data_IF_678789854253
#
_entry.id   IF_678789854253
#
_cell.length_a   1.000
_cell.length_b   1.000
_cell.length_c   1.000
_cell.angle_alpha   90.00
_cell.angle_beta   90.00
_cell.angle_gamma   90.00
#
_symmetry.space_group_name_H-M   'P 1'
#
loop_
_entity.id
_entity.type
_entity.pdbx_description
1 polymer ?
#
# COMPACT_ATOMS: atom_id res chain seq x y z
N UNK A 1 -10.86 -2.98 -23.82
CA UNK A 1 -10.27 -3.97 -24.26
C UNK A 1 -9.48 -4.28 -23.05
N UNK A 2 -9.71 -5.59 -22.67
CA UNK A 2 -8.31 -6.09 -22.06
C UNK A 2 -7.83 -7.44 -22.47
N UNK A 3 -6.86 -7.84 -21.77
CA UNK A 3 -6.64 -9.40 -21.89
C UNK A 3 -6.24 -9.78 -20.35
N UNK A 4 -7.03 -10.93 -20.54
CA UNK A 4 -6.53 -12.07 -18.90
C UNK A 4 -6.90 -13.05 -19.22
N UNK A 5 -6.62 -14.03 -18.42
CA UNK A 5 -7.24 -16.04 -18.71
C UNK A 5 -8.87 -16.20 -18.36
N UNK A 6 -9.12 -16.58 -19.39
CA UNK A 6 -10.72 -17.03 -19.35
C UNK A 6 -11.15 -17.06 -18.04
N UNK A 7 -10.82 -17.82 -17.06
CA UNK A 7 -10.64 -18.12 -16.03
C UNK A 7 -11.38 -17.23 -14.88
N UNK A 8 -10.53 -15.62 -15.37
CA UNK A 8 -10.33 -14.88 -14.73
C UNK A 8 -11.94 -13.75 -14.72
N UNK A 9 -13.12 -13.86 -16.23
CA UNK A 9 -14.01 -13.23 -16.67
C UNK A 9 -15.01 -13.73 -16.45
N UNK A 10 -15.85 -13.62 -16.10
CA UNK A 10 -17.70 -13.92 -16.09
C UNK A 10 -18.33 -12.88 -16.79
N UNK A 11 -18.63 -13.42 -18.04
CA UNK A 11 -19.04 -13.05 -18.93
C UNK A 11 -20.73 -12.73 -18.52
N UNK A 12 -21.19 -13.48 -18.13
CA UNK A 12 -22.32 -13.55 -17.69
C UNK A 12 -22.81 -12.69 -16.63
N UNK A 13 -22.11 -12.42 -15.84
CA UNK A 13 -22.45 -11.42 -14.60
C UNK A 13 -21.76 -10.23 -14.80
N UNK A 14 -21.00 -9.95 -15.76
CA UNK A 14 -19.99 -8.63 -16.41
C UNK A 14 -19.62 -8.59 -15.21
N UNK A 15 -18.47 -9.50 -14.80
CA UNK A 15 -17.62 -9.53 -13.63
C UNK A 15 -16.36 -9.87 -14.05
N UNK A 16 -14.90 -9.12 -13.40
CA UNK A 16 -13.56 -9.54 -13.88
C UNK A 16 -13.21 -9.88 -12.57
N UNK A 17 -12.13 -10.62 -12.26
CA UNK A 17 -11.46 -10.74 -11.23
C UNK A 17 -10.49 -9.56 -10.82
N UNK A 18 -9.87 -9.02 -9.76
CA UNK A 18 -8.66 -8.10 -10.02
C UNK A 18 -7.66 -8.98 -9.47
N UNK A 19 -7.22 -9.35 -11.06
CA UNK A 19 -6.05 -9.94 -10.93
C UNK A 19 -4.59 -8.92 -11.72
N UNK A 20 -3.30 -9.46 -11.35
CA UNK A 20 -2.13 -8.44 -11.82
C UNK A 20 -1.95 -8.82 -12.93
N UNK A 21 -2.54 -10.03 -13.47
CA UNK A 21 -2.01 -10.38 -15.26
C UNK A 21 -3.32 -10.03 -15.89
N UNK A 22 -3.88 -8.41 -15.97
CA UNK A 22 -4.61 -8.29 -16.93
C UNK A 22 -4.00 -6.98 -17.58
N UNK A 23 -3.81 -6.38 -18.51
CA UNK A 23 -3.30 -5.98 -19.39
C UNK A 23 -4.69 -5.22 -20.03
N UNK A 24 -5.04 -3.80 -20.34
CA UNK A 24 -5.85 -3.02 -20.48
C UNK A 24 -5.46 -1.96 -21.64
N UNK A 25 -5.75 -2.33 -23.30
CA UNK A 25 -5.77 -1.34 -24.16
C UNK A 25 -7.21 -1.03 -24.36
N UNK A 26 -6.68 0.34 -25.69
CA UNK A 26 -7.57 0.87 -26.38
C UNK A 26 -7.46 0.40 -28.00
N UNK A 27 -8.94 -0.50 -28.40
CA UNK A 27 -8.85 -0.58 -29.63
C UNK A 27 -9.64 0.42 -30.41
N UNK A 28 -8.81 0.90 -31.80
CA UNK A 28 -9.20 1.97 -32.69
C UNK A 28 -8.49 1.68 -33.61
N UNK A 29 -9.37 1.80 -34.94
CA UNK A 29 -8.95 1.58 -36.44
C UNK A 29 -8.22 0.37 -36.41
N UNK A 30 -8.84 -0.89 -35.45
CA UNK A 30 -8.23 -2.04 -35.99
C UNK A 30 -6.79 -2.56 -35.16
N UNK A 31 -6.37 -1.18 -34.38
CA UNK A 31 -5.23 -1.63 -33.36
C UNK A 31 -5.40 -1.29 -31.67
N UNK A 32 -4.54 -2.27 -31.48
CA UNK A 32 -4.48 -1.66 -29.81
C UNK A 32 -3.52 -0.68 -29.32
N UNK A 33 -4.14 -0.15 -28.61
CA UNK A 33 -3.14 0.73 -27.90
C UNK A 33 -2.64 0.80 -26.21
N UNK A 34 -1.77 0.69 -26.09
CA UNK A 34 -1.66 0.40 -25.07
C UNK A 34 -0.33 1.14 -24.33
N UNK A 35 0.06 1.20 -22.99
CA UNK A 35 1.37 1.87 -21.95
C UNK A 35 2.73 0.32 -22.50
N UNK A 36 3.46 0.96 -22.90
CA UNK A 36 4.46 0.44 -22.86
C UNK A 36 5.79 -0.01 -21.15
N UNK A 37 5.50 -0.52 -20.40
CA UNK A 37 6.29 -0.25 -19.21
C UNK A 37 7.68 0.00 -19.37
N UNK A 38 7.93 -1.09 -20.21
CA UNK A 38 9.60 -1.30 -20.75
C UNK A 38 9.89 -0.15 -21.88
N UNK A 39 9.25 0.53 -22.54
CA UNK A 39 10.00 1.73 -23.03
C UNK A 39 9.14 2.63 -23.27
N UNK A 40 8.69 2.89 -22.29
CA UNK A 40 8.12 4.04 -21.55
C UNK A 40 7.20 5.20 -22.90
N UNK A 41 6.62 4.30 -23.59
CA UNK A 41 5.76 4.68 -24.37
C UNK A 41 4.32 4.46 -24.67
N UNK A 42 3.72 4.76 -25.35
CA UNK A 42 2.42 4.21 -26.17
C UNK A 42 2.70 3.11 -27.41
N UNK A 43 2.38 2.24 -27.23
CA UNK A 43 2.87 1.12 -28.21
C UNK A 43 1.62 0.80 -28.74
N UNK A 44 1.73 0.35 -30.13
CA UNK A 44 0.33 -0.32 -31.23
C UNK A 44 0.83 -1.26 -31.56
N UNK A 45 -0.49 -1.92 -31.64
CA UNK A 45 0.33 -3.46 -32.11
C UNK A 45 -1.93 -4.06 -32.32
N UNK A 46 -1.97 -5.47 -33.42
CA UNK A 46 -2.52 -5.88 -33.89
C UNK A 46 -3.36 -6.67 -32.86
N UNK A 47 -4.44 -6.96 -32.44
CA UNK A 47 -5.39 -7.54 -31.31
C UNK A 47 -4.89 -8.76 -31.67
N UNK A 48 -4.66 -9.46 -32.41
CA UNK A 48 -3.64 -10.73 -32.58
C UNK A 48 -2.39 -10.80 -31.66
N UNK A 49 -1.59 -9.90 -31.90
CA UNK A 49 0.07 -9.56 -31.49
C UNK A 49 -0.13 -9.08 -30.11
N UNK A 50 -0.84 -8.48 -29.54
CA UNK A 50 -1.58 -8.44 -27.98
C UNK A 50 -1.40 -9.83 -27.21
N UNK A 51 -2.41 -10.43 -28.04
CA UNK A 51 -2.70 -11.56 -27.15
C UNK A 51 -1.89 -12.33 -27.41
N UNK A 52 -0.85 -12.88 -28.54
CA UNK A 52 0.21 -13.65 -28.84
C UNK A 52 1.42 -12.77 -27.47
N UNK A 53 1.35 -11.57 -27.27
CA UNK A 53 2.83 -11.37 -26.30
C UNK A 53 2.49 -11.53 -24.90
N UNK A 54 1.11 -11.02 -24.28
CA UNK A 54 -0.11 -11.91 -23.40
C UNK A 54 0.14 -13.50 -22.85
N UNK A 55 -0.02 -14.11 -23.62
CA UNK A 55 -0.38 -15.54 -23.81
C UNK A 55 1.15 -16.08 -23.60
N UNK A 56 2.39 -15.43 -24.24
CA UNK A 56 3.96 -15.48 -24.42
C UNK A 56 4.30 -15.51 -22.89
N UNK A 57 3.93 -14.67 -22.30
CA UNK A 57 4.31 -14.06 -21.19
C UNK A 57 3.74 -14.07 -19.68
N UNK A 58 1.97 -14.54 -19.43
CA UNK A 58 1.64 -15.11 -19.05
C UNK A 58 0.99 -16.73 -18.97
N UNK A 59 1.42 -17.41 -20.09
CA UNK A 59 0.64 -18.68 -20.11
C UNK A 59 -0.56 -18.67 -19.91
N UNK A 60 -1.17 -20.13 -19.53
CA UNK A 60 -3.09 -20.65 -19.46
C UNK A 60 -3.63 -19.92 -20.48
N UNK A 61 -5.00 -19.26 -20.89
CA UNK A 61 -5.82 -19.68 -21.77
C UNK A 61 -6.26 -18.53 -21.44
N UNK A 62 -5.56 -17.44 -22.10
CA UNK A 62 -5.32 -15.72 -22.63
C UNK A 62 -6.55 -15.62 -23.57
N UNK A 63 -7.19 -15.03 -23.09
CA UNK A 63 -8.48 -14.18 -24.21
C UNK A 63 -8.48 -13.00 -23.99
N UNK A 64 -8.88 -12.14 -25.04
CA UNK A 64 -9.65 -10.95 -25.36
C UNK A 64 -11.18 -10.56 -25.04
N UNK A 65 -10.85 -9.71 -23.97
CA UNK A 65 -12.69 -9.55 -23.71
C UNK A 65 -12.47 -7.23 -24.30
N UNK A 66 -13.92 -7.56 -24.97
CA UNK A 66 -14.34 -6.12 -25.42
C UNK A 66 -14.93 -5.78 -24.64
N UNK A 67 -15.36 -4.42 -24.19
CA UNK A 67 -16.28 -3.45 -23.73
C UNK A 67 -16.52 -2.38 -24.91
N UNK A 68 -17.73 -1.88 -24.74
CA UNK A 68 -18.12 -0.58 -25.38
C UNK A 68 -17.90 0.91 -24.86
N UNK A 69 -17.68 1.80 -24.95
CA UNK A 69 -17.73 3.22 -24.08
C UNK A 69 -19.09 3.21 -23.62
N UNK A 70 -19.00 4.18 -22.83
CA UNK A 70 -20.37 3.97 -22.06
C UNK A 70 -21.21 5.11 -23.17
N UNK A 71 -22.36 5.38 -22.87
CA UNK A 71 -23.07 6.01 -23.93
C UNK A 71 -22.67 7.55 -23.43
N UNK A 72 -22.87 8.24 -24.25
CA UNK A 72 -21.63 9.88 -24.41
C UNK A 72 -20.41 10.07 -24.37
N UNK A 73 -20.05 8.90 -24.00
CA UNK A 73 -18.01 9.07 -23.73
C UNK A 73 -17.91 10.01 -25.34
N UNK A 74 -17.01 10.94 -25.17
CA UNK A 74 -16.56 11.55 -26.15
C UNK A 74 -14.64 10.80 -26.68
N UNK A 75 -14.52 10.35 -27.85
CA UNK A 75 -13.64 10.20 -27.82
C UNK A 75 -12.55 11.17 -29.09
N UNK A 76 -11.49 11.41 -28.67
CA UNK A 76 -10.36 12.09 -29.52
C UNK A 76 -10.75 11.67 -30.75
N UNK A 77 -10.75 12.75 -32.10
CA UNK A 77 -11.09 12.38 -33.25
C UNK A 77 -9.72 11.84 -33.55
N UNK A 78 -9.50 10.91 -34.14
CA UNK A 78 -8.09 10.17 -34.99
C UNK A 78 -7.63 11.24 -35.46
N UNK A 79 -6.45 11.98 -35.06
CA UNK A 79 -5.72 12.42 -36.19
C UNK A 79 -5.11 12.22 -37.59
N UNK A 80 -6.00 12.90 -38.39
CA UNK A 80 -5.71 12.82 -39.72
C UNK A 80 -4.18 13.37 -40.07
N UNK A 81 -3.10 12.13 -40.15
CA UNK A 81 -1.83 12.35 -40.94
C UNK A 81 -0.99 13.80 -40.44
N UNK A 82 -0.33 14.00 -39.97
CA UNK A 82 1.01 15.03 -39.55
C UNK A 82 2.07 14.00 -39.11
N UNK A 83 3.02 14.39 -40.57
CA UNK A 83 4.07 14.28 -40.21
C UNK A 83 4.95 14.92 -38.80
N UNK A 84 6.17 14.03 -38.54
CA UNK A 84 6.75 14.73 -37.52
C UNK A 84 7.36 16.09 -37.99
N UNK A 85 7.59 17.24 -36.77
CA UNK A 85 8.23 17.98 -37.32
C UNK A 85 9.56 18.23 -35.76
N UNK A 86 10.67 18.52 -36.19
CA UNK A 86 12.03 18.97 -35.04
C UNK A 86 11.47 20.16 -34.02
N UNK A 87 12.02 19.45 -33.01
CA UNK A 87 12.78 20.74 -32.04
C UNK A 87 11.85 22.05 -31.78
N UNK A 88 11.65 22.63 -30.99
CA UNK A 88 12.11 23.70 -30.53
C UNK A 88 11.19 25.00 -29.79
N UNK A 89 11.35 25.15 -28.34
CA UNK A 89 10.84 26.91 -27.72
C UNK A 89 9.23 26.89 -27.58
N UNK A 90 9.76 27.69 -26.05
CA UNK A 90 8.47 28.12 -25.55
C UNK A 90 7.22 27.70 -25.04
N UNK A 91 6.82 28.61 -23.87
CA UNK A 91 6.16 27.25 -22.91
C UNK A 91 4.49 27.32 -22.76
N UNK A 92 4.14 26.13 -21.93
CA UNK A 92 2.61 26.21 -21.64
C UNK A 92 2.14 27.15 -20.78
N UNK A 93 1.01 27.72 -20.96
CA UNK A 93 0.77 28.75 -20.10
C UNK A 93 0.14 28.02 -18.61
N UNK A 94 0.78 28.71 -17.40
CA UNK A 94 0.86 28.86 -16.42
C UNK A 94 -1.02 28.97 -15.92
N UNK A 95 -1.24 27.73 -15.74
CA UNK A 95 -2.65 27.68 -15.00
C UNK A 95 -1.84 28.02 -13.46
N UNK A 96 -2.54 29.36 -13.22
CA UNK A 96 -2.81 29.90 -11.60
C UNK A 96 -3.15 29.07 -10.89
N UNK A 97 -2.95 27.79 -10.16
CA UNK A 97 -3.45 27.26 -9.12
C UNK A 97 -2.67 28.16 -7.92
N UNK A 98 -3.27 29.01 -7.43
CA UNK A 98 -3.24 29.96 -6.24
C UNK A 98 -3.03 28.78 -5.16
N UNK A 99 -1.68 28.36 -4.33
CA UNK A 99 -1.80 27.60 -3.44
C UNK A 99 -2.00 28.31 -2.47
N UNK A 100 -3.49 27.81 -2.07
CA UNK A 100 -4.05 28.77 -0.87
C UNK A 100 -3.61 27.42 0.44
N UNK A 101 -2.40 28.06 1.04
CA UNK A 101 -1.45 27.94 2.18
C UNK A 101 -2.48 27.24 3.18
N UNK A 102 -2.78 26.25 3.28
CA UNK A 102 -3.55 25.36 4.48
C UNK A 102 -2.86 25.96 5.59
N UNK A 103 -3.63 27.00 6.90
CA UNK A 103 -3.21 27.32 7.93
C UNK A 103 -3.28 26.45 8.96
N UNK A 104 -2.35 25.59 8.99
CA UNK A 104 -1.89 24.80 10.30
C UNK A 104 -1.55 25.15 11.08
N UNK A 105 -2.06 25.45 12.46
CA UNK A 105 -2.01 25.96 13.89
C UNK A 105 -1.67 24.45 14.67
N UNK A 106 -0.79 24.31 15.21
CA UNK A 106 -0.16 23.07 16.15
C UNK A 106 -0.12 23.76 17.67
N UNK A 107 -1.07 23.16 18.76
CA UNK A 107 -1.05 23.49 19.95
C UNK A 107 -0.30 22.32 21.07
N UNK A 108 0.80 22.41 21.66
CA UNK A 108 1.10 21.66 22.57
C UNK A 108 -0.13 22.13 24.00
N UNK A 109 0.23 20.58 24.51
CA UNK A 109 -0.28 20.42 25.70
C UNK A 109 0.59 19.81 26.48
N UNK A 110 1.03 20.61 27.62
CA UNK A 110 2.41 19.96 28.97
C UNK A 110 1.42 19.45 30.66
N UNK A 111 1.66 18.22 30.77
CA UNK A 111 1.04 17.91 31.66
C UNK A 111 2.71 17.08 32.19
N UNK A 112 3.57 17.28 33.66
CA UNK A 112 4.48 16.76 33.76
C UNK A 112 5.45 16.66 32.39
N UNK A 113 5.96 15.47 32.45
CA UNK A 113 6.76 15.22 31.24
C UNK A 113 6.42 14.74 29.97
N UNK A 114 5.03 15.08 29.68
CA UNK A 114 3.97 14.36 28.53
C UNK A 114 3.93 15.61 27.97
N UNK A 115 3.81 15.40 26.67
CA UNK A 115 3.55 16.85 26.05
C UNK A 115 2.74 16.13 24.84
N UNK A 116 1.46 16.45 24.70
CA UNK A 116 0.24 16.35 24.04
C UNK A 116 0.37 17.57 22.76
N UNK A 117 0.01 17.03 21.09
CA UNK A 117 0.12 17.74 20.48
C UNK A 117 -1.02 17.69 19.30
N UNK A 118 -2.04 18.72 19.66
CA UNK A 118 -3.44 18.77 19.19
C UNK A 118 -3.14 19.78 18.10
N UNK A 119 -3.88 19.83 17.11
CA UNK A 119 -4.24 20.50 15.50
C UNK A 119 -5.33 21.23 14.93
N UNK A 120 -5.12 22.12 14.58
CA UNK A 120 -6.43 22.76 13.62
C UNK A 120 -5.67 23.07 12.25
N UNK A 121 -6.85 22.42 11.11
CA UNK A 121 -6.04 23.20 9.48
C UNK A 121 -7.40 23.60 9.47
N UNK A 122 -7.02 25.27 8.83
CA UNK A 122 -7.60 26.49 8.12
C UNK A 122 -9.06 26.77 9.12
N UNK A 123 -8.74 26.74 10.78
CA UNK A 123 -9.86 27.34 11.68
C UNK A 123 -11.07 26.02 12.16
N UNK A 124 -10.51 24.83 11.17
CA UNK A 124 -11.26 23.96 11.41
C UNK A 124 -11.58 23.49 12.95
N UNK A 125 -12.19 22.08 13.16
CA UNK A 125 -11.81 21.53 14.31
C UNK A 125 -10.77 21.12 14.97
N UNK A 126 -10.43 21.43 16.46
CA UNK A 126 -8.89 20.53 16.76
C UNK A 126 -9.21 19.32 16.73
N UNK A 127 -8.43 18.54 16.11
CA UNK A 127 -8.11 17.18 16.59
C UNK A 127 -6.70 17.00 17.16
N UNK A 128 -6.58 15.25 18.04
CA UNK A 128 -5.31 15.20 18.76
C UNK A 128 -4.10 14.32 17.63
N UNK A 129 -2.84 14.66 17.57
CA UNK A 129 -2.14 14.66 16.47
C UNK A 129 -1.50 13.23 17.24
N UNK A 130 -0.70 13.70 18.35
CA UNK A 130 0.06 12.71 19.00
C UNK A 130 0.58 12.95 20.50
N UNK A 131 1.22 12.40 21.21
CA UNK A 131 2.03 13.04 22.04
C UNK A 131 3.82 12.46 21.97
N UNK A 132 4.63 13.17 22.57
CA UNK A 132 6.13 13.13 22.19
C UNK A 132 6.36 12.03 23.90
N UNK A 133 7.43 11.08 23.25
CA UNK A 133 7.86 10.20 23.80
C UNK A 133 8.81 9.74 23.61
N UNK A 134 9.94 9.30 24.58
CA UNK A 134 11.22 8.58 24.35
C UNK A 134 11.17 7.09 24.48
N UNK A 135 12.25 6.97 23.54
CA UNK A 135 12.77 5.24 23.34
C UNK A 135 13.99 5.66 23.23
N UNK A 136 15.07 4.35 23.81
CA UNK A 136 16.01 4.22 23.75
C UNK A 136 16.78 6.04 23.25
N UNK A 137 17.60 6.08 22.42
CA UNK A 137 18.04 7.26 22.01
C UNK A 137 17.05 8.13 21.44
N UNK A 138 15.87 7.82 20.84
CA UNK A 138 15.14 8.36 20.19
C UNK A 138 14.18 9.18 20.96
N UNK A 139 13.62 10.59 20.34
CA UNK A 139 12.25 11.05 20.91
C UNK A 139 11.30 11.39 20.13
N UNK A 140 10.14 10.96 19.86
CA UNK A 140 9.33 11.66 18.41
C UNK A 140 7.94 11.67 18.76
N UNK A 141 7.06 10.84 18.42
CA UNK A 141 5.57 10.92 18.60
C UNK A 141 5.10 9.96 18.37
N UNK A 142 4.21 9.45 19.36
CA UNK A 142 3.38 8.11 19.48
C UNK A 142 1.82 8.69 19.78
N UNK A 143 0.50 7.87 19.32
CA UNK A 143 -0.54 7.86 20.00
C UNK A 143 -0.67 6.90 20.95
N UNK A 144 -1.27 7.28 22.01
CA UNK A 144 -1.70 6.40 23.38
C UNK A 144 -2.75 5.75 22.98
N UNK A 145 -2.84 4.53 23.36
CA UNK A 145 -4.30 3.98 22.90
C UNK A 145 -5.76 4.26 23.27
N UNK A 146 -6.05 5.09 24.61
CA UNK A 146 -6.80 5.71 25.06
C UNK A 146 -6.82 7.32 24.44
N UNK A 147 -6.04 7.34 23.31
CA UNK A 147 -6.45 8.77 22.81
C UNK A 147 -6.49 8.78 21.31
N UNK A 148 -6.68 7.72 20.83
CA UNK A 148 -7.00 6.37 19.63
C UNK A 148 -8.02 7.26 18.81
N UNK A 149 -8.42 7.76 18.30
CA UNK A 149 -10.11 8.04 17.56
C UNK A 149 -10.00 8.29 15.93
N UNK A 150 -10.89 7.96 14.98
CA UNK A 150 -11.20 8.51 13.88
C UNK A 150 -11.24 7.18 12.98
N UNK A 151 -11.24 6.96 11.56
CA UNK A 151 -11.40 6.10 10.80
C UNK A 151 -10.86 4.77 10.89
N UNK A 152 -11.42 3.53 10.98
CA UNK A 152 -10.80 2.30 11.22
C UNK A 152 -10.81 1.15 9.77
N UNK A 153 -9.53 0.45 9.54
CA UNK A 153 -10.26 -0.75 8.68
C UNK A 153 -10.94 -1.40 9.19
N UNK A 154 -11.88 -1.94 8.30
CA UNK A 154 -12.98 -3.21 8.35
C UNK A 154 -13.09 -3.79 7.55
N UNK A 155 -12.71 -5.23 6.96
CA UNK A 155 -12.50 -6.40 6.63
C UNK A 155 -13.61 -6.08 5.31
N UNK A 156 -15.00 -6.00 6.15
CA UNK A 156 -16.14 -5.84 5.74
C UNK A 156 -16.39 -4.84 3.99
N UNK A 157 -15.91 -3.61 4.67
CA UNK A 157 -16.04 -2.24 3.54
C UNK A 157 -15.00 -2.71 2.30
N UNK A 158 -13.73 -3.37 2.43
CA UNK A 158 -13.14 -3.86 1.66
C UNK A 158 -13.39 -5.43 1.01
N UNK A 159 -14.19 -5.89 1.66
CA UNK A 159 -14.25 -7.21 1.08
C UNK A 159 -14.54 -7.19 -0.57
N UNK A 160 -15.66 -6.34 -1.11
CA UNK A 160 -15.47 -6.45 -2.21
C UNK A 160 -14.98 -6.24 -3.47
N UNK A 161 -13.68 -5.22 -3.04
CA UNK A 161 -12.57 -5.16 -3.77
C UNK A 161 -11.18 -5.92 -3.88
N UNK A 162 -11.18 -6.56 -2.88
CA UNK A 162 -10.28 -7.18 -2.18
C UNK A 162 -10.51 -8.83 -1.63
N UNK A 163 -11.28 -8.82 -1.81
CA UNK A 163 -11.86 -10.65 -1.29
C UNK A 163 -10.50 -11.13 -0.54
N UNK A 164 -10.57 -12.10 -0.81
CA UNK A 164 -9.79 -12.74 0.72
C UNK A 164 -8.12 -11.75 1.17
N UNK A 165 -7.86 -11.16 -0.25
CA UNK A 165 -6.62 -10.21 0.33
C UNK A 165 -7.25 -9.22 2.26
N UNK A 166 -8.66 -8.56 1.79
CA UNK A 166 -9.36 -7.73 2.83
C UNK A 166 -8.93 -8.79 3.81
N UNK A 167 -9.43 -10.04 4.02
CA UNK A 167 -8.91 -10.67 5.71
C UNK A 167 -7.54 -11.02 5.92
N UNK A 168 -6.91 -10.96 4.93
CA UNK A 168 -5.30 -10.91 5.63
C UNK A 168 -4.99 -9.70 6.02
N UNK A 169 -5.43 -8.41 5.30
CA UNK A 169 -5.12 -7.04 6.07
C UNK A 169 -5.61 -6.69 7.16
N UNK A 170 -6.84 -7.45 7.25
CA UNK A 170 -7.54 -7.00 8.84
C UNK A 170 -6.89 -8.00 9.92
N UNK A 171 -6.70 -9.00 9.56
CA UNK A 171 -5.41 -9.98 10.66
C UNK A 171 -4.42 -9.00 10.43
N UNK A 172 -3.60 -8.64 9.99
CA UNK A 172 -2.47 -7.57 10.42
C UNK A 172 -2.21 -6.42 10.62
N UNK A 173 -3.47 -5.82 10.42
CA UNK A 173 -4.15 -4.45 11.04
C UNK A 173 -4.23 -4.39 12.47
N UNK A 174 -4.87 -5.36 12.74
CA UNK A 174 -5.52 -5.82 14.41
C UNK A 174 -4.09 -5.92 15.06
N UNK A 175 -3.05 -6.36 14.72
CA UNK A 175 -1.60 -6.67 15.31
C UNK A 175 -1.20 -5.32 14.99
N UNK A 176 -1.23 -3.93 14.04
CA UNK A 176 -0.22 -3.36 14.38
C UNK A 176 -1.05 -1.98 14.73
N UNK A 177 -2.39 -1.72 14.44
CA UNK A 177 -3.16 -0.08 14.64
C UNK A 177 -4.16 -0.41 15.22
N UNK A 178 -4.31 -1.66 15.47
CA UNK A 178 -6.00 -2.17 16.22
C UNK A 178 -6.82 -1.46 14.23
N UNK A 179 -6.36 -1.29 13.50
CA UNK A 179 -7.15 -0.61 12.22
C UNK A 179 -7.43 0.55 12.21
N UNK A 180 -6.43 1.49 12.67
CA UNK A 180 -6.75 3.11 12.47
C UNK A 180 -5.86 3.18 11.38
N UNK A 181 -6.33 4.25 10.99
CA UNK A 181 -6.01 4.71 9.30
C UNK A 181 -5.10 5.40 10.08
N UNK A 182 -5.19 6.49 10.59
CA UNK A 182 -4.58 8.03 11.15
C UNK A 182 -3.48 7.32 12.31
N UNK A 183 -2.83 6.42 12.79
CA UNK A 183 -1.97 5.81 13.59
C UNK A 183 -0.26 6.14 13.18
N UNK A 184 -0.07 6.53 14.26
CA UNK A 184 1.14 7.52 13.98
C UNK A 184 2.40 6.86 14.58
N UNK A 185 3.33 6.40 14.58
CA UNK A 185 5.04 6.73 15.45
C UNK A 185 5.84 7.02 14.54
N UNK A 186 6.95 7.74 15.15
CA UNK A 186 8.19 8.31 14.61
C UNK A 186 9.60 8.17 15.78
N UNK A 187 9.09 7.59 16.94
CA UNK A 187 10.00 7.22 18.36
C UNK A 187 10.99 6.33 17.98
N UNK A 188 11.59 5.73 16.76
CA UNK A 188 12.17 4.47 16.64
C UNK A 188 13.14 5.07 15.56
N UNK A 189 14.05 3.34 14.77
CA UNK A 189 14.99 3.51 13.47
C UNK A 189 14.09 3.61 12.91
N UNK A 190 13.01 3.44 12.61
CA UNK A 190 11.97 3.90 11.22
C UNK A 190 11.99 5.06 11.04
N UNK A 191 12.39 5.40 11.68
CA UNK A 191 12.03 7.72 11.96
C UNK A 191 10.64 8.11 11.61
N UNK A 192 9.66 7.05 10.83
CA UNK A 192 8.08 7.62 10.60
C UNK A 192 7.46 6.19 10.61
N UNK A 193 6.19 5.62 11.10
CA UNK A 193 5.48 4.11 10.43
C UNK A 193 4.09 5.17 10.50
N UNK A 194 3.20 5.02 9.90
CA UNK A 194 1.98 5.52 9.24
C UNK A 194 1.03 4.59 8.90
N UNK A 195 -0.24 4.60 9.46
CA UNK A 195 -1.52 4.08 8.94
C UNK A 195 -1.70 2.98 9.38
N UNK A 196 -2.91 2.66 9.69
CA UNK A 196 -2.95 1.46 9.84
C UNK A 196 -2.55 -0.18 9.47
N UNK A 197 -1.59 0.24 8.00
CA UNK A 197 -0.94 -1.12 7.89
C UNK A 197 0.72 -0.52 8.62
N UNK A 198 0.46 0.03 9.51
CA UNK A 198 2.34 0.73 9.41
C UNK A 198 3.17 0.95 9.16
N UNK A 199 3.05 1.69 8.00
CA UNK A 199 3.91 1.53 6.41
C UNK A 199 5.34 2.38 7.18
N UNK A 200 6.43 1.67 7.24
CA UNK A 200 7.54 2.72 7.45
C UNK A 200 8.26 3.48 6.38
N UNK A 201 9.01 4.43 7.00
CA UNK A 201 9.52 5.61 5.96
C UNK A 201 11.27 4.70 5.58
N UNK A 202 11.59 4.15 6.38
CA UNK A 202 13.29 3.65 6.13
C UNK A 202 13.22 2.83 5.00
N UNK A 203 12.01 2.01 4.32
CA UNK A 203 12.06 0.69 4.00
C UNK A 203 12.19 1.26 1.78
N UNK A 204 13.15 1.03 1.31
CA UNK A 204 13.45 1.47 -0.56
C UNK A 204 12.82 0.48 -0.66
N UNK A 205 11.82 1.13 -2.06
CA UNK A 205 10.96 0.38 -2.68
C UNK A 205 9.70 -0.45 -2.13
N UNK A 206 9.20 0.04 -0.70
CA UNK A 206 8.26 -1.00 0.23
C UNK A 206 8.01 -0.14 1.20
N UNK A 207 6.47 -0.18 1.71
CA UNK A 207 5.82 0.48 2.36
C UNK A 207 5.80 2.00 2.66
N UNK A 208 5.97 2.57 3.50
CA UNK A 208 5.42 4.12 3.09
C UNK A 208 5.86 5.30 2.01
N UNK A 209 7.31 4.76 1.19
CA UNK A 209 7.50 5.87 0.27
C UNK A 209 6.44 5.11 -1.19
N UNK A 210 6.24 3.93 -1.06
CA UNK A 210 4.71 3.70 -2.37
C UNK A 210 3.37 4.36 -1.98
N UNK A 211 3.54 4.96 -0.66
CA UNK A 211 1.95 5.42 -0.54
C UNK A 211 2.33 6.86 -0.83
N UNK A 212 3.10 7.53 0.41
CA UNK A 212 3.61 8.72 -0.89
C UNK A 212 3.36 9.06 -1.92
N UNK A 213 4.34 8.50 -2.98
CA UNK A 213 4.26 8.70 -4.29
C UNK A 213 2.93 8.44 -4.98
N UNK A 214 1.77 7.78 -4.62
CA UNK A 214 0.64 7.28 -4.60
C UNK A 214 -0.24 8.69 -4.92
N UNK A 215 -0.13 8.91 -3.47
CA UNK A 215 -0.66 10.18 -3.06
C UNK A 215 -0.16 11.30 -3.89
N UNK A 216 0.89 11.60 -3.84
CA UNK A 216 1.37 12.99 -4.93
C UNK A 216 0.96 12.80 -6.22
N UNK A 217 0.62 11.44 -6.85
CA UNK A 217 0.34 11.48 -8.40
C UNK A 217 -1.03 11.27 -8.04
N UNK A 218 -1.82 10.91 -7.61
CA UNK A 218 -3.27 10.34 -7.55
C UNK A 218 -4.08 11.42 -6.45
N UNK A 219 -3.90 11.88 -5.74
CA UNK A 219 -4.65 12.46 -4.58
C UNK A 219 -4.69 14.04 -4.21
N UNK A 220 -5.77 14.99 -4.64
CA UNK A 220 -5.80 15.94 -4.57
C UNK A 220 -5.65 16.83 -3.13
N UNK A 221 -6.42 15.85 -2.59
CA UNK A 221 -6.38 16.30 -0.96
C UNK A 221 -5.03 16.72 -0.73
N UNK A 222 -4.41 15.27 -0.63
CA UNK A 222 -2.63 15.25 -0.75
C UNK A 222 -1.93 16.58 -1.02
N UNK A 223 -1.99 16.47 -2.25
CA UNK A 223 -1.15 17.41 -3.25
C UNK A 223 -1.97 19.25 -2.46
N UNK A 224 -2.86 19.18 -2.05
CA UNK A 224 -3.26 20.52 -1.71
C UNK A 224 -2.83 20.74 -0.33
N UNK A 225 -2.38 20.04 0.61
CA UNK A 225 -1.41 19.82 1.84
C UNK A 225 0.09 19.40 1.84
N UNK A 226 0.49 18.95 0.87
CA UNK A 226 1.95 18.49 0.46
C UNK A 226 2.51 19.44 -0.96
N UNK A 227 1.93 20.38 -1.19
CA UNK A 227 1.98 20.99 -2.75
C UNK A 227 3.74 20.96 -3.40
N UNK A 228 4.91 20.57 -2.18
CA UNK A 228 6.18 20.43 -2.55
C UNK A 228 6.59 19.12 -3.05
N UNK A 229 5.80 18.26 -2.37
CA UNK A 229 5.88 16.62 -2.92
C UNK A 229 5.14 16.12 -4.31
N UNK A 230 6.01 15.68 -5.15
CA UNK A 230 6.21 15.82 -6.50
C UNK A 230 6.97 14.27 -7.19
N UNK A 231 5.78 13.63 -8.03
CA UNK A 231 6.58 12.14 -8.57
C UNK A 231 6.93 13.07 -9.66
N UNK A 232 8.02 12.26 -9.93
CA UNK A 232 9.42 12.96 -11.47
C UNK A 232 9.58 12.00 -11.95
N UNK A 233 9.81 10.75 -13.19
CA UNK A 233 9.75 9.86 -13.66
C UNK A 233 9.42 8.53 -12.36
N UNK A 234 8.41 8.88 -12.11
CA UNK A 234 8.13 7.26 -11.11
C UNK A 234 8.75 7.49 -9.56
N UNK A 235 9.04 8.35 -9.42
CA UNK A 235 10.25 8.92 -8.18
C UNK A 235 9.61 9.84 -7.41
N UNK A 236 9.31 10.12 -6.19
CA UNK A 236 9.16 10.88 -5.24
C UNK A 236 9.97 11.99 -4.84
N UNK A 237 9.88 12.95 -5.64
CA UNK A 237 10.49 14.51 -5.02
C UNK A 237 9.63 15.45 -4.30
N UNK A 238 10.95 16.09 -3.44
CA UNK A 238 10.68 17.55 -2.42
C UNK A 238 11.32 18.67 -3.60
N UNK A 239 10.40 19.55 -4.02
CA UNK A 239 10.50 21.36 -5.02
C UNK A 239 11.09 21.82 -3.57
N UNK A 240 12.18 22.43 -3.85
CA UNK A 240 12.80 23.49 -2.67
C UNK A 240 13.23 24.74 -3.87
N UNK A 241 12.90 25.52 -4.08
CA UNK A 241 13.09 26.57 -4.98
C UNK A 241 13.11 26.20 -6.49
N UNK A 242 12.09 25.20 -6.41
CA UNK A 242 12.01 25.29 -7.96
C UNK A 242 12.92 24.17 -8.35
N UNK A 243 13.75 23.36 -7.56
CA UNK A 243 14.51 22.47 -7.89
C UNK A 243 14.00 21.37 -6.73
N UNK A 244 13.93 20.07 -7.64
CA UNK A 244 13.37 18.70 -7.34
C UNK A 244 14.52 17.78 -6.74
N UNK A 245 14.54 17.80 -5.06
CA UNK A 245 15.54 16.76 -4.69
C UNK A 245 14.69 15.03 -4.28
N UNK A 246 14.87 14.41 -5.21
CA UNK A 246 14.65 13.18 -4.49
C UNK A 246 14.67 12.57 -3.02
N UNK A 247 13.59 11.91 -3.26
CA UNK A 247 13.63 11.48 -1.94
C UNK A 247 13.35 10.21 -1.30
N UNK A 248 13.98 9.19 -2.59
CA UNK A 248 14.29 7.75 -2.50
C UNK A 248 15.33 6.83 -2.83
N UNK A 249 16.24 7.94 -3.01
CA UNK A 249 18.14 7.60 -2.75
C UNK A 249 18.22 6.75 -2.17
N UNK A 250 18.44 5.37 -2.24
CA UNK A 250 18.68 4.06 -1.12
C UNK A 250 20.26 4.70 -0.37
N UNK A 251 20.47 4.77 0.86
CA UNK A 251 21.40 4.50 0.95
C UNK A 251 21.98 3.78 2.21
N UNK A 252 22.56 2.89 2.92
CA UNK A 252 23.35 1.99 3.82
C UNK A 252 22.83 2.57 5.11
N UNK A 253 22.30 1.99 5.95
CA UNK A 253 22.27 2.21 6.88
C UNK A 253 23.77 2.49 8.31
N UNK A 254 23.35 3.87 8.92
CA UNK A 254 24.81 3.97 9.94
C UNK A 254 24.74 2.59 10.68
N UNK A 255 25.90 2.12 10.65
CA UNK A 255 26.68 0.57 11.20
C UNK A 255 26.27 -0.29 10.85
N UNK A 256 24.87 -0.40 9.96
CA UNK A 256 24.71 -1.91 9.37
C UNK A 256 24.40 -1.49 7.35
N UNK A 257 25.82 -1.69 7.04
CA UNK A 257 26.07 -1.19 5.57
C UNK A 257 25.21 -2.04 4.94
N UNK A 258 24.96 -3.31 4.81
CA UNK A 258 23.88 -4.65 4.25
C UNK A 258 22.56 -3.74 4.52
N UNK A 259 21.86 -3.00 4.97
CA UNK A 259 20.53 -2.96 5.33
C UNK A 259 20.67 -1.63 4.26
N UNK A 260 19.83 -1.14 3.67
CA UNK A 260 19.40 0.34 3.03
C UNK A 260 18.29 0.71 2.99
N UNK A 261 18.33 2.04 3.43
CA UNK A 261 17.35 2.91 4.23
C UNK A 261 17.11 4.17 3.01
N UNK A 262 15.79 5.01 3.35
CA UNK A 262 15.19 6.04 2.54
C UNK A 262 15.99 7.52 3.16
N UNK A 263 17.08 7.62 3.47
CA UNK A 263 17.36 8.75 4.14
C UNK A 263 16.71 10.30 4.00
N UNK A 264 17.08 10.82 2.88
CA UNK A 264 16.16 11.63 2.34
C UNK A 264 14.78 12.23 3.02
N UNK A 265 14.29 10.72 2.53
CA UNK A 265 12.42 10.80 2.94
C UNK A 265 12.66 10.65 4.19
N UNK A 266 13.01 9.82 5.57
CA UNK A 266 13.68 9.94 6.58
C UNK A 266 13.50 11.29 7.26
N UNK A 267 14.72 11.96 6.90
CA UNK A 267 14.57 13.50 8.03
C UNK A 267 13.94 14.36 7.01
N UNK A 268 12.62 14.30 5.86
CA UNK A 268 11.87 15.32 5.24
C UNK A 268 10.67 14.67 6.39
N UNK A 269 10.40 13.27 6.97
CA UNK A 269 9.17 13.19 8.15
C UNK A 269 9.49 13.50 9.39
N UNK A 270 11.24 12.91 9.82
CA UNK A 270 11.37 13.18 11.04
C UNK A 270 12.82 13.57 11.09
N UNK A 271 13.32 15.36 11.09
CA UNK A 271 14.18 16.04 10.34
C UNK A 271 15.56 15.55 11.87
N UNK A 272 15.05 15.02 13.28
CA UNK A 272 15.95 15.15 13.96
C UNK A 272 15.17 14.09 14.70
N UNK A 273 16.20 12.87 14.88
CA UNK A 273 15.85 12.07 15.31
C UNK A 273 15.69 11.98 17.48
N UNK A 274 16.32 12.98 17.93
CA UNK A 274 16.66 13.05 19.46
C UNK A 274 15.58 14.17 19.83
N UNK A 275 14.50 15.02 19.07
CA UNK A 275 13.57 15.42 19.66
C UNK A 275 12.12 15.80 18.83
N UNK A 276 11.53 16.39 19.20
CA UNK A 276 10.23 16.46 18.44
C UNK A 276 10.34 17.52 17.97
N UNK A 277 10.04 17.86 16.38
CA UNK A 277 10.42 18.81 15.57
C UNK A 277 9.43 19.49 14.61
N UNK A 278 9.11 20.94 14.57
CA UNK A 278 8.37 21.52 14.12
C UNK A 278 7.54 20.73 12.73
N UNK A 279 8.76 20.37 11.49
CA UNK A 279 8.55 19.86 10.55
C UNK A 279 7.93 18.30 10.77
N UNK A 280 8.15 17.64 11.61
CA UNK A 280 7.78 16.41 11.78
C UNK A 280 6.39 16.51 12.37
N UNK A 281 5.75 17.65 13.66
CA UNK A 281 4.96 18.06 13.59
C UNK A 281 3.87 18.39 12.54
N UNK A 282 4.35 19.49 11.88
CA UNK A 282 3.54 19.57 10.67
C UNK A 282 3.33 18.34 9.73
N UNK A 283 4.06 17.76 9.31
CA UNK A 283 3.69 16.50 8.28
C UNK A 283 2.79 15.42 9.01
N UNK A 284 2.87 14.92 10.05
CA UNK A 284 2.04 13.92 11.40
C UNK A 284 0.83 14.91 11.15
N UNK A 285 0.82 16.19 11.36
CA UNK A 285 -0.60 17.00 11.78
C UNK A 285 -1.66 16.74 10.04
N UNK A 286 -1.10 17.17 9.06
CA UNK A 286 -1.47 16.94 8.08
C UNK A 286 -1.92 15.44 7.37
N UNK A 287 -0.90 14.80 7.60
CA UNK A 287 -1.25 13.18 7.51
C UNK A 287 -2.49 12.34 8.49
N UNK A 288 -2.22 12.98 9.51
CA UNK A 288 -3.42 12.34 10.55
C UNK A 288 -5.16 13.26 10.20
N UNK A 289 -5.00 14.63 10.02
CA UNK A 289 -6.02 14.96 9.31
C UNK A 289 -6.68 14.02 7.86
N UNK A 290 -5.72 14.28 7.12
CA UNK A 290 -6.41 13.42 5.47
C UNK A 290 -6.61 12.03 6.16
N UNK A 291 -6.12 10.85 7.22
CA UNK A 291 -6.74 10.27 7.03
C UNK A 291 -7.90 9.87 7.80
N UNK A 292 -8.44 10.91 8.83
CA UNK A 292 -9.64 11.73 9.62
C UNK A 292 -10.83 11.65 8.33
N UNK A 293 -9.90 12.80 7.56
CA UNK A 293 -11.58 13.36 6.92
C UNK A 293 -11.61 12.81 5.17
N UNK A 294 -10.05 11.81 4.51
CA UNK A 294 -10.77 11.93 2.84
C UNK A 294 -10.79 10.32 3.01
N UNK A 295 -11.79 9.35 2.36
CA UNK A 295 -11.89 8.47 2.58
C UNK A 295 -10.81 7.68 1.38
N UNK A 296 -10.93 8.85 0.01
CA UNK A 296 -9.75 8.70 -0.87
C UNK A 296 -8.37 8.23 -0.32
N UNK A 297 -8.09 9.08 0.34
CA UNK A 297 -6.39 8.76 1.16
C UNK A 297 -6.35 7.21 1.43
N UNK A 298 -7.49 7.18 2.58
CA UNK A 298 -7.56 5.56 2.85
C UNK A 298 -7.76 4.80 2.52
N UNK A 299 -8.59 4.71 1.22
CA UNK A 299 -8.54 4.04 -0.03
C UNK A 299 -7.34 3.55 -0.72
N UNK A 300 -6.53 4.63 -0.89
CA UNK A 300 -5.14 4.37 -1.24
C UNK A 300 -4.35 3.71 -0.59
N UNK A 301 -4.37 4.11 0.87
CA UNK A 301 -3.64 2.84 1.83
C UNK A 301 -3.76 1.49 1.68
N UNK A 302 -5.14 1.07 1.80
CA UNK A 302 -5.45 -0.20 1.55
C UNK A 302 -4.96 -1.02 0.39
N UNK A 303 -5.12 -0.16 -0.65
CA UNK A 303 -4.13 -0.47 -2.25
C UNK A 303 -2.77 -0.80 -1.75
N UNK A 304 -2.23 0.15 -1.65
CA UNK A 304 -1.14 -0.10 -0.99
C UNK A 304 -0.53 -1.33 -0.28
N UNK A 305 -0.65 -1.38 0.50
CA UNK A 305 -0.66 -2.37 2.00
C UNK A 305 -1.60 -3.83 1.01
N UNK A 306 -2.11 -3.74 0.47
CA UNK A 306 -3.10 -5.03 -0.34
C UNK A 306 -1.55 -5.42 -1.45
N UNK A 307 -1.49 -4.70 -2.29
CA UNK A 307 -0.02 -4.79 -3.20
C UNK A 307 1.02 -4.94 -2.30
N UNK A 308 1.82 -4.48 -1.82
CA UNK A 308 2.55 -4.93 -0.18
C UNK A 308 2.74 -6.15 -0.47
N UNK A 309 1.11 -6.70 0.81
CA UNK A 309 1.28 -8.01 0.83
C UNK A 309 1.24 -8.68 0.03
N UNK A 310 0.37 -9.02 -1.26
CA UNK A 310 0.56 -9.43 -1.89
C UNK A 310 1.57 -10.02 -3.00
N UNK A 311 2.60 -8.93 -3.49
CA UNK A 311 3.90 -8.63 -3.69
C UNK A 311 4.88 -10.02 -3.12
N UNK A 312 4.76 -9.72 -1.96
CA UNK A 312 5.59 -10.38 -0.86
C UNK A 312 5.32 -11.64 -0.37
N UNK A 313 3.77 -12.21 -0.79
CA UNK A 313 3.14 -13.19 -0.67
C UNK A 313 3.73 -14.10 -2.04
N UNK A 314 3.32 -13.61 -2.92
CA UNK A 314 4.27 -14.14 -4.39
C UNK A 314 5.56 -14.50 -4.75
N UNK A 315 6.46 -13.37 -4.44
CA UNK A 315 7.91 -13.15 -4.40
C UNK A 315 8.60 -13.85 -4.11
N UNK A 316 8.36 -13.99 -2.40
CA UNK A 316 9.05 -14.38 -1.14
C UNK A 316 8.41 -15.61 -0.72
N UNK A 317 7.20 -15.13 -0.45
CA UNK A 317 6.74 -16.44 1.03
C UNK A 317 6.15 -18.00 -0.08
N UNK A 318 5.56 -17.95 -1.25
CA UNK A 318 5.50 -18.66 -1.72
C UNK A 318 6.76 -19.93 -2.15
N UNK A 319 7.19 -19.34 -2.84
CA UNK A 319 8.85 -19.84 -2.65
C UNK A 319 9.62 -20.23 -1.40
N UNK A 320 9.70 -19.34 -0.58
CA UNK A 320 9.77 -19.95 0.98
C UNK A 320 9.42 -21.23 1.69
N UNK A 321 8.09 -21.24 1.56
CA UNK A 321 7.16 -21.82 2.60
C UNK A 321 6.16 -22.95 1.21
N UNK A 322 5.94 -23.22 -0.05
CA UNK A 322 5.34 -24.03 -1.04
C UNK A 322 4.21 -23.65 -0.63
N UNK A 323 3.55 -22.10 -0.57
CA UNK A 323 2.39 -21.98 -0.47
C UNK A 323 1.33 -22.65 -1.37
N UNK A 324 1.57 -23.29 -2.25
CA UNK A 324 0.39 -23.71 -3.09
C UNK A 324 -0.51 -24.28 -2.73
N UNK A 325 -2.11 -24.23 -2.94
CA UNK A 325 -3.02 -25.05 -2.26
C UNK A 325 -2.59 -24.82 -0.60
N UNK A 326 -2.32 -23.77 -0.41
CA UNK A 326 -2.13 -23.53 1.41
C UNK A 326 -3.30 -22.66 1.80
N UNK A 327 -4.25 -23.04 2.81
CA UNK A 327 -4.65 -22.58 3.93
C UNK A 327 -4.50 -21.11 3.58
N UNK A 328 -5.55 -20.05 3.08
CA UNK A 328 -5.58 -18.18 3.72
C UNK A 328 -5.02 -18.27 4.92
N UNK A 329 -5.72 -18.84 6.11
CA UNK A 329 -4.97 -18.48 7.39
C UNK A 329 -4.20 -18.66 7.52
N UNK A 330 -3.32 -19.73 7.43
CA UNK A 330 -1.56 -20.40 7.17
C UNK A 330 -0.96 -19.51 6.98
N UNK A 331 -1.37 -18.86 4.88
CA UNK A 331 -0.90 -17.58 4.38
C UNK A 331 -0.75 -16.54 5.20
N UNK A 332 -1.70 -16.25 6.22
CA UNK A 332 -2.20 -15.02 6.88
C UNK A 332 -1.69 -15.09 8.02
N UNK A 333 -0.99 -16.09 8.53
CA UNK A 333 -0.25 -15.96 10.08
C UNK A 333 1.86 -16.31 9.51
N UNK A 334 2.14 -16.00 8.27
CA UNK A 334 2.87 -16.01 7.72
C UNK A 334 3.25 -14.96 7.16
N UNK A 335 2.16 -14.53 6.44
CA UNK A 335 2.57 -12.86 6.47
C UNK A 335 2.51 -11.71 7.48
N UNK A 336 1.71 -11.88 8.26
CA UNK A 336 1.81 -11.03 9.66
C UNK A 336 3.19 -11.45 10.46
N UNK A 337 3.35 -12.67 10.51
CA UNK A 337 4.69 -12.94 11.14
C UNK A 337 5.81 -11.86 10.57
N UNK A 338 6.33 -12.16 9.14
CA UNK A 338 7.32 -11.21 8.48
C UNK A 338 6.97 -9.92 8.59
N UNK A 339 5.45 -9.43 8.14
CA UNK A 339 5.35 -8.06 8.49
C UNK A 339 5.96 -7.22 9.76
N UNK A 340 5.46 -8.21 10.79
CA UNK A 340 5.70 -7.83 12.45
C UNK A 340 7.40 -7.61 12.65
N UNK A 341 8.09 -8.91 11.53
CA UNK A 341 9.29 -9.26 11.89
C UNK A 341 9.90 -9.71 13.35
N UNK A 342 8.79 -10.62 13.46
CA UNK A 342 8.91 -11.40 14.45
C UNK A 342 9.39 -12.70 14.69
N UNK A 343 9.74 -13.54 13.24
CA UNK A 343 10.44 -14.98 12.71
C UNK A 343 11.00 -14.75 11.92
N UNK A 344 11.91 -15.90 12.35
CA UNK A 344 13.09 -16.55 11.16
C UNK A 344 12.42 -17.44 10.11
N UNK A 345 13.00 -17.53 8.89
CA UNK A 345 13.05 -18.57 7.83
C UNK A 345 12.34 -19.74 8.68
N UNK A 346 13.26 -19.76 9.45
CA UNK A 346 13.58 -21.68 10.16
C UNK A 346 12.81 -21.90 11.05
N UNK A 347 12.25 -20.36 11.93
CA UNK A 347 10.40 -21.06 12.64
C UNK A 347 9.90 -21.34 12.17
N UNK A 348 9.45 -20.34 10.75
CA UNK A 348 8.27 -20.48 10.42
C UNK A 348 8.13 -22.26 9.12
N UNK A 349 9.39 -22.59 9.17
CA UNK A 349 9.22 -23.80 8.78
C UNK A 349 8.68 -24.71 9.55
N UNK A 350 9.81 -24.92 10.71
CA UNK A 350 9.49 -25.54 11.76
C UNK A 350 8.00 -25.91 12.22
N UNK A 351 7.79 -24.74 12.12
CA UNK A 351 5.78 -24.26 12.56
C UNK A 351 5.27 -24.97 11.49
N UNK A 352 5.80 -24.71 10.49
CA UNK A 352 4.44 -25.81 8.85
C UNK A 352 4.73 -27.11 8.97
N UNK A 353 6.22 -27.53 9.59
CA UNK A 353 5.96 -29.20 9.49
C UNK A 353 5.75 -29.77 11.07
N UNK A 354 5.35 -29.16 11.71
CA UNK A 354 5.06 -29.52 13.08
C UNK A 354 3.53 -30.49 12.75
N UNK A 355 2.50 -29.96 12.17
CA UNK A 355 1.23 -30.92 12.07
C UNK A 355 1.09 -30.99 10.14
N UNK A 356 0.28 -31.18 10.22
CA UNK A 356 -0.54 -32.20 8.86
C UNK A 356 -1.97 -30.99 8.56
N UNK A 357 -2.60 -30.40 9.52
CA UNK A 357 -3.46 -30.13 9.69
C UNK A 357 -3.25 -28.38 9.64
N UNK A 358 -4.50 -28.38 9.11
CA UNK A 358 -4.48 -26.19 8.74
C UNK A 358 -4.62 -25.81 10.27
N UNK A 359 -5.13 -25.85 11.12
CA UNK A 359 -5.51 -25.89 12.49
C UNK A 359 -3.97 -25.76 13.20
N UNK A 360 -3.24 -26.90 13.58
CA UNK A 360 -1.72 -27.59 13.69
C UNK A 360 -1.04 -26.40 13.38
N UNK A 361 -1.04 -26.28 12.31
CA UNK A 361 -0.01 -25.13 11.36
C UNK A 361 -0.51 -23.83 12.13
N UNK A 362 -1.51 -23.33 11.56
CA UNK A 362 -1.76 -22.09 12.59
C UNK A 362 -1.94 -22.40 14.14
N UNK A 363 -2.00 -23.05 15.15
CA UNK A 363 -1.16 -22.94 16.37
C UNK A 363 0.14 -22.83 16.30
N UNK A 364 1.27 -23.39 16.02
CA UNK A 364 2.35 -23.69 15.79
C UNK A 364 2.99 -21.94 15.74
N UNK A 365 2.46 -21.56 14.07
CA UNK A 365 2.44 -20.12 13.89
C UNK A 365 2.56 -19.44 14.93
N UNK A 366 1.07 -19.21 15.29
CA UNK A 366 0.96 -18.18 16.78
C UNK A 366 1.84 -17.91 17.60
N UNK A 367 2.57 -19.10 17.72
CA UNK A 367 3.81 -19.28 18.90
C UNK A 367 4.73 -18.48 18.49
N UNK A 368 5.27 -18.49 17.22
CA UNK A 368 6.39 -17.77 16.78
C UNK A 368 6.73 -16.46 17.33
N UNK A 369 8.28 -16.41 18.39
CA UNK A 369 8.23 -14.78 18.70
C UNK A 369 8.09 -14.66 20.67
N UNK A 370 7.20 -15.83 21.03
CA UNK A 370 6.07 -15.57 22.01
C UNK A 370 6.45 -15.12 23.33
N UNK A 371 8.32 -15.60 23.19
CA UNK A 371 8.65 -15.49 24.57
C UNK A 371 9.45 -13.72 24.66
N UNK A 372 9.06 -12.85 23.29
CA UNK A 372 9.38 -11.53 23.26
C UNK A 372 8.10 -10.72 23.34
N UNK A 373 7.12 -11.20 22.21
CA UNK A 373 6.09 -10.66 21.75
C UNK A 373 4.89 -11.10 22.15
N UNK A 374 4.33 -11.91 23.51
CA UNK A 374 3.24 -12.81 24.03
C UNK A 374 1.89 -11.89 23.76
N UNK A 375 2.06 -10.75 23.86
CA UNK A 375 0.52 -10.02 23.36
C UNK A 375 -0.16 -10.08 21.78
N UNK A 376 0.97 -9.99 21.26
CA UNK A 376 1.11 -9.90 19.57
C UNK A 376 0.88 -11.72 19.46
N UNK A 377 1.22 -12.39 19.79
CA UNK A 377 1.13 -13.72 19.72
C UNK A 377 -0.57 -13.58 19.61
N UNK A 378 -1.26 -13.89 21.11
CA UNK A 378 -2.43 -13.55 21.06
C UNK A 378 -3.23 -12.50 20.42
N UNK A 379 -3.11 -11.74 19.89
CA UNK A 379 -3.56 -10.66 19.06
C UNK A 379 -3.70 -11.19 17.46
N UNK A 380 -2.55 -11.84 17.33
CA UNK A 380 -2.84 -12.50 15.89
C UNK A 380 -3.53 -14.05 15.94
N UNK A 381 -3.56 -15.24 16.76
CA UNK A 381 -4.58 -16.23 17.16
C UNK A 381 -5.71 -15.60 17.72
N UNK A 382 -6.09 -14.69 18.33
CA UNK A 382 -7.79 -14.46 18.58
C UNK A 382 -8.05 -13.62 17.05
N UNK A 383 -7.48 -12.58 16.18
CA UNK A 383 -7.59 -12.32 15.05
C UNK A 383 -7.96 -12.89 13.59
N UNK A 384 -7.32 -13.85 13.86
CA UNK A 384 -7.31 -15.16 12.66
C UNK A 384 -8.68 -16.10 13.17
N UNK A 385 -9.00 -16.27 14.03
CA UNK A 385 -10.13 -16.97 14.58
C UNK A 385 -11.19 -16.27 14.53
N UNK A 386 -11.56 -14.76 14.91
CA UNK A 386 -12.40 -13.74 14.04
C UNK A 386 -12.65 -14.00 12.81
N UNK A 387 -11.52 -13.83 12.31
CA UNK A 387 -11.83 -13.91 10.47
C UNK A 387 -12.46 -14.95 9.89
N UNK A 388 -11.86 -16.16 10.79
CA UNK A 388 -12.28 -17.27 10.29
C UNK A 388 -13.68 -17.01 10.58
N UNK A 389 -14.14 -17.13 11.54
CA UNK A 389 -15.97 -16.93 12.20
C UNK A 389 -16.58 -16.31 11.16
N UNK A 390 -15.77 -15.09 11.39
CA UNK A 390 -16.56 -14.33 10.01
C UNK A 390 -16.95 -14.49 8.44
N UNK A 391 -16.13 -15.46 7.89
CA UNK A 391 -16.04 -15.99 7.45
C UNK A 391 -14.87 -14.90 6.00
N UNK A 392 -14.25 -14.38 6.29
CA UNK A 392 -13.50 -13.63 5.80
C UNK A 392 -11.99 -14.29 5.10
N UNK A 393 -11.48 -15.75 6.34
CA UNK A 393 -10.59 -16.17 5.85
C UNK A 393 -11.41 -17.84 5.80
N UNK A 394 -10.39 -18.93 6.07
CA UNK A 394 -10.50 -20.10 6.16
C UNK A 394 -11.57 -20.92 4.78
N UNK A 395 -11.88 -19.88 3.71
CA UNK A 395 -12.24 -20.66 2.87
C UNK A 395 -11.45 -20.61 1.71
N UNK A 396 -10.26 -20.11 1.75
CA UNK A 396 -9.96 -19.84 -0.04
C UNK A 396 -8.34 -20.84 0.41
N UNK A 397 -7.74 -21.05 -0.75
CA UNK A 397 -6.22 -21.35 -0.61
C UNK A 397 -5.35 -20.76 -1.67
N UNK A 398 -4.13 -20.44 -1.27
CA UNK A 398 -3.55 -20.01 -2.33
C UNK A 398 -3.17 -20.16 -3.76
N UNK A 399 -3.06 -19.73 -4.80
CA UNK A 399 -2.84 -20.27 -5.95
C UNK A 399 -1.57 -19.65 -6.40
N UNK A 400 -0.84 -20.56 -6.41
CA UNK A 400 0.75 -19.76 -6.96
C UNK A 400 0.88 -19.46 -8.00
N UNK A 401 -0.22 -19.67 -9.55
CA UNK A 401 -0.30 -19.31 -10.80
C UNK A 401 -1.15 -18.26 -10.92
N UNK A 402 -2.19 -17.78 -10.19
CA UNK A 402 -2.24 -16.57 -10.18
C UNK A 402 -1.59 -15.56 -9.14
N UNK A 403 -0.98 -16.10 -8.32
CA UNK A 403 -0.54 -15.41 -7.05
C UNK A 403 -1.62 -14.73 -6.49
N UNK A 404 -2.42 -15.39 -6.51
CA UNK A 404 -3.58 -14.68 -5.44
C UNK A 404 -4.55 -15.69 -4.90
N UNK A 405 -5.56 -15.91 -3.97
CA UNK A 405 -6.28 -16.51 -3.03
C UNK A 405 -7.13 -17.36 -4.16
N UNK A 406 -7.94 -18.55 -4.11
CA UNK A 406 -8.87 -19.21 -4.76
C UNK A 406 -9.60 -19.91 -3.76
N UNK A 407 -11.17 -19.97 -4.25
CA UNK A 407 -12.02 -20.95 -3.55
C UNK A 407 -11.52 -22.10 -3.22
N UNK A 408 -11.18 -22.82 -2.08
CA UNK A 408 -10.47 -24.28 -1.35
C UNK A 408 -11.42 -25.56 -2.00
N UNK A 409 -13.03 -25.25 -2.26
CA UNK A 409 -13.69 -26.17 -2.82
C UNK A 409 -14.20 -26.23 -4.25
N UNK A 410 -13.06 -25.07 -5.07
CA UNK A 410 -13.05 -24.92 -6.59
C UNK A 410 -14.20 -24.03 -6.95
N UNK A 411 -14.36 -23.18 -7.49
CA UNK A 411 -15.49 -22.72 -8.07
C UNK A 411 -16.86 -22.86 -7.91
N UNK A 412 -18.20 -22.64 -7.67
CA UNK A 412 -19.62 -23.37 -8.21
C UNK A 412 -19.29 -23.44 -9.44
N UNK A 413 -20.21 -24.29 -10.15
CA UNK A 413 -20.56 -24.68 -11.45
C UNK A 413 -21.28 -23.49 -12.16
#
# INVERSE_FOLDING_TARGET
MFVTDNANVDLKHHTMRNVPKKHVGILSGGQVYNYGNTSDTVVSQTPGDFLKRFQKTYGGDQALFFGTFPAGARTPEPESGAAVPASAGAPAPESAHAATSSRLQIRPQTSGEKTDYFARLDGGPEYYVARSVSYLTYRGLHQPGKMQSGPRYRTSDFKPQYETVAGVLGVISAGESSGFFNRLNSYDRAAFTFGFFQLAAHTPNDNLILFFRRLAAENSAFQDLFPELKVVDGVLHRLIGGHGVSLERPSPRPGHPSEMNLRDFMSYLNPEASKVDDQELSVAARLVHLADSDPGFNSLQVNVAAGITMRKMRDRYAQWYSLDGMSDLVCTAIADIHHQGRGTKTEVRSALASSSTVSGKVAALCLIGESKYASRCATLKKALKDAEKDGHLGISVYDKASGLFRPATGWPD
#
